data_IF_482722015815
#
_entry.id   IF_482722015815
#
_cell.length_a   1.000
_cell.length_b   1.000
_cell.length_c   1.000
_cell.angle_alpha   90.00
_cell.angle_beta   90.00
_cell.angle_gamma   90.00
#
_symmetry.space_group_name_H-M   'P 1'
#
loop_
_entity.id
_entity.type
_entity.pdbx_description
1 polymer ?
#
# COMPACT_ATOMS: atom_id res chain seq x y z
N UNK A 1 -33.78 -2.10 -4.01
CA UNK A 1 -32.77 -2.26 -4.54
C UNK A 1 -31.84 -3.70 -3.82
N UNK A 2 -31.41 -4.75 -5.09
CA UNK A 2 -31.17 -5.82 -5.02
C UNK A 2 -29.54 -5.52 -3.89
N UNK A 3 -29.44 -6.30 -2.84
CA UNK A 3 -28.77 -6.36 -1.61
C UNK A 3 -27.16 -6.16 -2.07
N UNK A 4 -26.57 -5.48 -2.13
CA UNK A 4 -24.71 -5.11 -2.25
C UNK A 4 -24.52 -6.38 -1.59
N UNK A 5 -23.61 -6.98 -2.61
CA UNK A 5 -23.36 -8.65 -2.10
C UNK A 5 -21.48 -7.60 -2.19
N UNK A 6 -20.91 -8.34 -1.06
CA UNK A 6 -19.92 -7.65 -0.30
C UNK A 6 -18.94 -7.87 -1.86
N UNK A 7 -18.87 -8.65 -2.39
CA UNK A 7 -18.08 -8.68 -3.97
C UNK A 7 -19.24 -8.34 -5.36
N UNK A 8 -18.87 -7.33 -5.42
CA UNK A 8 -19.20 -6.95 -6.97
C UNK A 8 -19.64 -8.32 -7.95
N UNK A 9 -20.58 -8.84 -8.47
CA UNK A 9 -20.60 -9.72 -9.33
C UNK A 9 -19.93 -10.04 -10.28
N UNK A 10 -19.39 -8.88 -10.90
CA UNK A 10 -18.85 -8.97 -12.55
C UNK A 10 -16.93 -9.00 -11.88
N UNK A 11 -16.74 -8.24 -10.67
CA UNK A 11 -15.40 -8.68 -10.31
C UNK A 11 -14.94 -9.71 -9.47
N UNK A 12 -16.31 -10.65 -9.24
CA UNK A 12 -16.41 -11.89 -8.23
C UNK A 12 -14.68 -13.40 -9.05
N UNK A 13 -15.08 -13.14 -10.45
CA UNK A 13 -14.14 -13.51 -11.21
C UNK A 13 -12.76 -13.48 -11.34
N UNK A 14 -12.18 -12.29 -11.12
CA UNK A 14 -11.03 -11.15 -10.81
C UNK A 14 -10.59 -11.49 -10.14
N UNK A 15 -11.28 -11.21 -8.41
CA UNK A 15 -10.87 -10.69 -7.33
C UNK A 15 -10.66 -12.73 -6.49
N UNK A 16 -11.03 -13.84 -7.43
CA UNK A 16 -10.91 -14.98 -7.05
C UNK A 16 -9.70 -15.38 -7.33
N UNK A 17 -8.97 -16.09 -6.52
CA UNK A 17 -7.34 -16.66 -6.28
C UNK A 17 -7.38 -17.53 -7.34
N UNK A 18 -6.14 -17.92 -8.68
CA UNK A 18 -6.14 -18.70 -9.18
C UNK A 18 -5.94 -19.98 -8.58
N UNK A 19 -6.15 -21.56 -8.79
CA UNK A 19 -5.66 -22.53 -8.43
C UNK A 19 -4.10 -22.89 -8.70
N UNK A 20 -3.53 -22.28 -9.28
CA UNK A 20 -2.09 -22.27 -9.43
C UNK A 20 -1.48 -21.17 -8.30
N UNK A 21 -0.62 -21.55 -7.48
CA UNK A 21 0.23 -20.98 -6.69
C UNK A 21 0.58 -19.68 -7.49
N UNK A 22 0.37 -18.45 -7.52
CA UNK A 22 0.74 -17.32 -8.38
C UNK A 22 1.21 -16.27 -7.85
N UNK A 23 1.56 -15.07 -8.53
CA UNK A 23 1.75 -13.87 -8.00
C UNK A 23 0.69 -12.79 -8.83
N UNK A 24 0.10 -11.95 -7.80
CA UNK A 24 -0.90 -10.52 -8.58
C UNK A 24 -0.59 -9.48 -8.65
N UNK A 25 -0.85 -8.59 -9.40
CA UNK A 25 -0.16 -7.35 -9.17
C UNK A 25 -1.68 -6.41 -9.42
N UNK A 26 -2.04 -5.84 -8.20
CA UNK A 26 -2.61 -4.28 -8.25
C UNK A 26 -2.34 -3.31 -8.38
N UNK A 27 -2.90 -2.25 -9.56
CA UNK A 27 -1.83 -0.94 -9.89
C UNK A 27 -2.99 -0.24 -9.67
N UNK A 28 -2.44 0.87 -8.76
CA UNK A 28 -3.71 2.29 -8.86
C UNK A 28 -3.04 3.52 -9.10
N UNK A 29 -3.55 4.63 -8.92
CA UNK A 29 -3.40 5.83 -9.56
C UNK A 29 -3.70 6.80 -8.12
N UNK A 30 -3.15 8.08 -8.03
CA UNK A 30 -3.22 8.80 -6.79
C UNK A 30 -4.89 9.11 -7.07
N UNK A 31 -5.72 9.45 -8.05
CA UNK A 31 -6.88 9.26 -8.51
C UNK A 31 -7.86 8.58 -8.13
N UNK A 32 -7.16 7.60 -8.07
CA UNK A 32 -8.21 6.18 -8.19
C UNK A 32 -7.70 5.13 -7.27
N UNK A 33 -7.48 4.73 -5.64
CA UNK A 33 -7.36 4.41 -4.81
C UNK A 33 -7.60 2.75 -4.84
N UNK A 34 -6.81 1.75 -5.10
CA UNK A 34 -7.14 0.28 -4.84
C UNK A 34 -6.99 -0.41 -3.40
N UNK A 35 -7.67 0.77 -2.37
CA UNK A 35 -8.03 -0.08 -0.90
C UNK A 35 -8.95 -0.85 -1.10
N UNK A 36 -10.24 -0.25 -1.61
CA UNK A 36 -11.09 -1.47 -2.07
C UNK A 36 -11.36 -2.48 -2.53
N UNK A 37 -10.25 -2.39 -3.46
CA UNK A 37 -10.03 -3.80 -4.22
C UNK A 37 -9.64 -5.20 -3.53
N UNK A 38 -8.41 -4.45 -2.24
CA UNK A 38 -7.30 -5.30 -1.06
C UNK A 38 -8.61 -5.69 -0.57
N UNK A 39 -9.37 -5.00 0.48
CA UNK A 39 -10.56 -5.14 0.96
C UNK A 39 -11.60 -6.28 0.58
N UNK A 40 -11.38 -6.47 -1.06
CA UNK A 40 -12.41 -7.88 -1.46
C UNK A 40 -11.63 -9.40 -2.01
N UNK A 41 -10.00 -8.69 -2.00
CA UNK A 41 -9.51 -9.97 -2.01
C UNK A 41 -9.13 -10.50 -0.72
N UNK A 42 -9.29 -9.77 0.36
CA UNK A 42 -9.51 -10.00 2.12
C UNK A 42 -10.66 -10.91 2.24
N UNK A 43 -11.78 -10.31 1.62
CA UNK A 43 -12.57 -11.00 1.93
C UNK A 43 -13.42 -12.17 1.23
N UNK A 44 -12.38 -12.40 -0.01
CA UNK A 44 -12.61 -13.28 -0.60
C UNK A 44 -11.84 -14.59 -0.68
N UNK A 45 -10.38 -14.01 -0.26
CA UNK A 45 -9.76 -15.32 0.13
C UNK A 45 -10.14 -15.93 1.82
N UNK A 46 -10.75 -14.74 2.25
CA UNK A 46 -11.02 -15.75 4.22
C UNK A 46 -12.12 -16.52 3.78
N UNK A 47 -13.21 -16.54 3.02
CA UNK A 47 -14.06 -17.66 2.74
C UNK A 47 -13.69 -18.51 2.10
N UNK A 48 -14.32 -20.11 2.50
CA UNK A 48 -14.39 -20.83 2.36
C UNK A 48 -14.52 -21.25 1.03
N UNK A 49 -14.75 -21.72 0.04
CA UNK A 49 -15.11 -22.34 -1.58
C UNK A 49 -15.71 -23.37 -1.33
N UNK A 50 -16.43 -23.86 -2.23
CA UNK A 50 -16.72 -25.13 -2.48
C UNK A 50 -16.09 -25.57 -3.57
N UNK A 51 -15.48 -26.22 -3.97
CA UNK A 51 -14.51 -26.96 -4.71
C UNK A 51 -15.60 -27.17 -5.55
N UNK A 52 -15.05 -27.43 -6.90
CA UNK A 52 -15.38 -28.29 -8.25
C UNK A 52 -15.87 -29.48 -8.23
N UNK A 53 -15.32 -30.51 -7.35
CA UNK A 53 -15.50 -32.13 -6.77
C UNK A 53 -16.93 -31.70 -5.79
N UNK A 54 -17.21 -31.09 -5.05
CA UNK A 54 -18.28 -30.83 -3.97
C UNK A 54 -17.30 -30.73 -2.60
N UNK A 55 -16.28 -30.60 -2.34
CA UNK A 55 -15.96 -30.22 -1.15
C UNK A 55 -16.03 -29.40 -0.59
N UNK A 56 -15.72 -28.58 0.15
CA UNK A 56 -15.23 -26.97 0.73
C UNK A 56 -14.09 -27.02 0.99
N UNK A 57 -13.20 -26.10 -0.13
CA UNK A 57 -12.20 -25.58 -0.05
C UNK A 57 -12.04 -24.71 1.29
N UNK A 58 -11.24 -24.54 1.85
CA UNK A 58 -10.78 -23.53 3.37
C UNK A 58 -10.15 -22.51 2.93
N UNK A 59 -10.88 -21.51 3.04
CA UNK A 59 -9.95 -20.36 2.83
C UNK A 59 -8.41 -20.03 3.43
N UNK A 60 -8.04 -18.90 2.84
CA UNK A 60 -6.56 -18.81 3.40
C UNK A 60 -6.43 -18.12 4.66
N UNK A 61 -4.87 -18.17 5.36
CA UNK A 61 -4.14 -16.87 6.13
C UNK A 61 -4.36 -15.75 5.54
N UNK A 62 -3.89 -14.65 5.94
CA UNK A 62 -3.23 -13.46 5.35
C UNK A 62 -2.42 -12.94 6.06
N UNK A 63 -1.93 -12.75 5.44
CA UNK A 63 -0.58 -11.55 6.01
C UNK A 63 -0.65 -10.20 5.00
N UNK A 64 -0.82 -9.28 5.83
CA UNK A 64 -1.47 -8.19 5.39
C UNK A 64 0.18 -6.96 6.26
N UNK A 65 1.14 -7.02 4.93
CA UNK A 65 2.13 -5.69 4.98
C UNK A 65 1.78 -4.33 4.31
N UNK A 66 1.90 -2.97 4.97
CA UNK A 66 1.59 -1.98 4.70
C UNK A 66 2.77 -0.85 4.75
N UNK A 67 3.45 -0.35 3.67
CA UNK A 67 4.25 0.67 3.78
C UNK A 67 3.88 1.83 3.81
N UNK A 68 2.29 2.56 3.43
CA UNK A 68 1.57 3.51 3.37
C UNK A 68 0.62 3.83 4.50
N UNK A 69 0.29 2.90 4.89
CA UNK A 69 -1.06 2.96 5.94
C UNK A 69 -1.37 2.03 7.00
N UNK A 70 -1.68 2.81 8.27
CA UNK A 70 -1.30 1.49 9.56
C UNK A 70 -2.46 0.75 9.83
N UNK A 71 -2.51 0.10 10.75
CA UNK A 71 -3.17 -1.25 10.99
C UNK A 71 -4.73 -0.47 11.06
N UNK A 72 -4.57 0.34 11.97
CA UNK A 72 -6.19 1.08 12.13
C UNK A 72 -6.97 1.73 10.79
N UNK A 73 -6.29 2.02 9.89
CA UNK A 73 -7.06 2.30 8.47
C UNK A 73 -7.52 0.88 7.68
N UNK A 74 -6.73 -0.24 7.87
CA UNK A 74 -7.25 -1.85 7.35
C UNK A 74 -8.54 -2.39 8.15
N UNK A 75 -8.02 -1.96 9.29
CA UNK A 75 -9.53 -2.72 10.43
C UNK A 75 -10.83 -1.71 9.93
N UNK A 76 -10.73 -0.16 9.86
CA UNK A 76 -11.77 0.55 9.72
C UNK A 76 -12.47 0.51 8.34
N UNK A 77 -11.70 0.35 7.37
CA UNK A 77 -12.16 0.08 5.58
C UNK A 77 -12.65 -1.66 5.61
N UNK A 78 -11.70 -2.41 6.07
CA UNK A 78 -12.69 -3.86 6.00
C UNK A 78 -13.72 -4.24 6.82
N UNK A 79 -13.98 -3.41 8.08
CA UNK A 79 -15.33 -3.32 8.52
C UNK A 79 -16.54 -2.70 7.76
N UNK A 80 -16.09 -1.30 7.82
CA UNK A 80 -16.94 -0.35 6.83
C UNK A 80 -17.21 -1.06 4.98
N UNK A 81 -16.26 -1.44 4.60
CA UNK A 81 -16.45 -2.36 2.73
C UNK A 81 -16.88 -3.60 2.67
N UNK A 82 -17.09 -4.28 3.55
CA UNK A 82 -17.13 -5.77 3.67
C UNK A 82 -17.69 -6.67 4.56
N UNK A 83 -17.70 -5.38 6.00
CA UNK A 83 -18.33 -6.34 7.28
C UNK A 83 -17.17 -7.25 7.91
N UNK A 84 -15.71 -7.30 7.41
CA UNK A 84 -15.08 -8.04 8.06
C UNK A 84 -14.29 -7.56 9.45
N UNK A 85 -14.11 -8.23 10.42
CA UNK A 85 -13.53 -8.13 11.62
C UNK A 85 -12.45 -8.66 11.79
N UNK A 86 -11.10 -7.55 11.53
CA UNK A 86 -10.12 -7.94 11.47
C UNK A 86 -9.33 -8.51 13.14
N UNK A 87 -9.59 -7.91 13.89
CA UNK A 87 -9.10 -8.39 15.15
C UNK A 87 -9.88 -9.65 15.43
N UNK A 88 -10.86 -9.84 15.46
CA UNK A 88 -11.98 -11.17 15.23
C UNK A 88 -10.37 -12.31 14.83
N UNK A 89 -10.57 -12.21 13.40
CA UNK A 89 -9.67 -12.62 12.44
C UNK A 89 -8.15 -12.76 13.13
N UNK A 90 -7.56 -11.86 14.03
CA UNK A 90 -6.31 -11.81 14.46
C UNK A 90 -6.33 -12.92 15.49
N UNK A 91 -7.51 -12.59 16.74
CA UNK A 91 -7.46 -13.49 17.69
C UNK A 91 -7.38 -15.29 17.44
N UNK A 92 -7.97 -15.51 15.99
CA UNK A 92 -8.58 -17.10 15.65
C UNK A 92 -7.26 -17.21 14.75
N UNK A 93 -5.94 -16.31 14.71
CA UNK A 93 -4.74 -16.56 14.37
C UNK A 93 -5.18 -17.05 12.68
N UNK A 94 -5.62 -16.13 11.82
CA UNK A 94 -5.92 -16.63 10.55
C UNK A 94 -5.44 -14.97 9.84
N UNK A 95 -5.42 -13.71 10.90
CA UNK A 95 -4.80 -12.76 9.81
C UNK A 95 -3.92 -12.28 10.66
N UNK A 96 -2.45 -11.57 10.23
CA UNK A 96 -1.37 -10.68 10.75
C UNK A 96 -1.35 -9.69 9.86
N UNK A 97 -0.92 -8.36 10.38
CA UNK A 97 -0.41 -7.46 10.55
C UNK A 97 1.00 -6.89 10.16
N UNK A 98 1.58 -6.53 9.41
CA UNK A 98 3.25 -6.22 8.97
C UNK A 98 3.02 -4.56 8.73
N UNK A 99 3.60 -3.88 10.30
CA UNK A 99 3.64 -2.21 9.64
C UNK A 99 5.38 -1.84 9.42
N UNK A 100 4.82 -1.65 7.74
CA UNK A 100 6.20 -0.98 7.40
C UNK A 100 6.31 0.55 7.65
N UNK A 101 5.61 1.29 7.74
CA UNK A 101 5.06 2.63 8.07
C UNK A 101 5.70 3.18 9.36
N UNK A 102 5.39 2.72 10.63
CA UNK A 102 5.61 3.89 11.60
C UNK A 102 7.06 3.36 12.11
N UNK A 103 7.23 2.42 11.91
CA UNK A 103 8.66 1.70 13.12
C UNK A 103 10.01 2.60 12.07
N UNK A 104 9.37 2.59 10.63
CA UNK A 104 10.60 2.86 10.23
C UNK A 104 10.95 4.92 9.79
N UNK A 105 9.19 5.09 9.86
CA UNK A 105 9.38 6.70 8.94
C UNK A 105 8.68 7.57 9.84
N UNK A 106 7.85 7.10 10.84
CA UNK A 106 6.95 7.80 11.72
C UNK A 106 7.98 7.87 13.47
N UNK A 107 8.86 7.36 13.27
CA UNK A 107 9.94 7.33 14.83
C UNK A 107 8.36 6.57 15.76
N UNK A 108 9.68 6.06 16.76
CA UNK A 108 7.97 5.53 17.96
C UNK A 108 7.73 6.82 18.89
N UNK A 109 6.58 7.41 18.93
CA UNK A 109 6.46 7.86 19.78
C UNK A 109 5.40 6.88 21.29
N UNK A 110 6.25 7.02 21.87
CA UNK A 110 6.26 6.67 23.28
C UNK A 110 5.21 7.44 23.19
N UNK A 111 4.06 6.59 23.06
CA UNK A 111 2.93 7.00 24.08
C UNK A 111 3.03 6.64 25.70
N UNK A 112 3.46 8.09 26.39
CA UNK A 112 3.58 8.17 27.54
C UNK A 112 2.57 7.61 28.63
N UNK A 113 2.71 6.55 29.11
CA UNK A 113 1.43 6.27 29.74
C UNK A 113 0.71 7.25 30.62
N UNK A 114 -0.44 7.53 30.44
CA UNK A 114 -1.15 8.77 31.08
C UNK A 114 -1.19 8.34 32.82
N UNK A 115 -0.56 9.10 33.48
CA UNK A 115 -0.44 9.32 34.77
C UNK A 115 -1.96 9.50 35.67
N UNK A 116 -2.36 8.21 36.31
CA UNK A 116 -3.75 8.01 36.69
C UNK A 116 -3.53 9.22 38.04
N UNK A 117 -5.20 9.78 37.56
CA UNK A 117 -5.93 10.20 39.19
C UNK A 117 -5.62 10.82 40.04
N UNK A 118 -5.80 11.70 40.64
CA UNK A 118 -6.99 12.11 41.65
C UNK A 118 -7.17 13.63 41.81
N UNK A 119 -8.29 13.91 42.62
CA UNK A 119 -9.30 15.37 42.56
C UNK A 119 -8.77 16.35 43.48
N UNK A 120 -8.69 17.39 43.02
CA UNK A 120 -9.36 18.56 43.99
C UNK A 120 -10.15 19.39 43.79
N UNK A 121 -10.85 20.25 44.67
CA UNK A 121 -11.92 20.63 44.62
C UNK A 121 -11.94 22.21 45.09
N UNK A 122 -12.06 23.56 44.42
CA UNK A 122 -12.48 24.63 45.08
C UNK A 122 -11.14 25.85 44.75
N UNK A 123 -11.19 26.75 44.26
CA UNK A 123 -12.79 27.96 43.88
C UNK A 123 -12.62 28.63 43.08
N UNK A 124 -13.95 29.33 43.07
CA UNK A 124 -14.12 30.74 42.53
C UNK A 124 -13.87 31.76 41.30
N UNK A 125 -14.42 31.77 40.35
CA UNK A 125 -15.18 32.70 39.68
C UNK A 125 -14.90 33.70 39.30
N UNK A 126 -14.54 34.15 37.96
CA UNK A 126 -15.14 35.69 37.37
C UNK A 126 -15.61 35.91 35.37
N UNK A 127 -16.38 36.24 35.51
CA UNK A 127 -16.78 36.15 34.17
C UNK A 127 -16.17 37.04 32.72
N UNK A 128 -16.55 36.26 31.42
CA UNK A 128 -16.44 36.97 30.25
C UNK A 128 -17.04 38.41 30.07
N UNK A 129 -16.39 38.84 29.35
CA UNK A 129 -16.77 38.53 27.61
C UNK A 129 -16.03 38.24 26.56
N UNK A 130 -16.94 37.80 25.89
CA UNK A 130 -16.58 37.70 23.80
C UNK A 130 -16.01 38.92 23.00
N UNK A 131 -14.90 38.42 22.30
CA UNK A 131 -15.45 39.12 20.96
C UNK A 131 -15.01 37.77 19.86
N UNK A 132 -15.89 38.02 18.77
CA UNK A 132 -15.84 37.30 17.47
C UNK A 132 -14.71 38.01 16.57
N UNK A 133 -14.01 37.45 15.85
CA UNK A 133 -13.19 37.81 14.78
C UNK A 133 -13.07 37.30 13.64
N UNK A 134 -13.21 37.22 12.10
CA UNK A 134 -12.90 36.17 11.21
C UNK A 134 -11.46 36.58 10.94
N UNK A 135 -10.68 35.20 10.73
CA UNK A 135 -9.37 35.26 9.85
C UNK A 135 -9.39 34.95 8.62
N UNK A 136 -9.20 36.18 7.83
CA UNK A 136 -8.85 36.69 6.61
C UNK A 136 -7.79 36.18 5.80
N UNK A 137 -7.35 35.03 5.11
CA UNK A 137 -6.50 34.10 4.46
C UNK A 137 -5.50 35.65 3.75
N UNK A 138 -4.08 35.95 3.61
CA UNK A 138 -3.53 37.07 2.73
C UNK A 138 -3.48 36.32 1.54
N UNK A 139 -4.02 37.28 0.42
CA UNK A 139 -3.42 37.03 -1.16
C UNK A 139 -2.30 38.16 -1.23
N UNK A 140 -1.19 37.42 -2.11
CA UNK A 140 -0.37 38.20 -3.36
C UNK A 140 0.44 39.64 -2.92
N UNK A 141 1.31 39.81 -3.53
CA UNK A 141 2.60 40.92 -3.98
C UNK A 141 3.45 39.86 -4.65
N UNK A 142 3.33 40.57 -6.15
CA UNK A 142 4.27 41.14 -6.98
C UNK A 142 4.88 42.18 -6.92
N UNK A 143 6.13 42.76 -7.48
CA UNK A 143 6.09 44.05 -8.11
C UNK A 143 7.70 43.60 -9.29
N UNK A 144 7.68 44.12 -10.33
CA UNK A 144 8.87 43.79 -11.20
C UNK A 144 9.93 44.53 -11.57
N UNK A 145 10.89 44.22 -12.11
CA UNK A 145 11.98 44.81 -12.86
C UNK A 145 12.62 46.41 -12.47
N UNK A 146 14.51 46.37 -12.85
CA UNK A 146 15.51 47.36 -12.83
C UNK A 146 16.70 47.24 -13.15
N UNK A 147 17.17 46.65 -14.58
CA UNK A 147 18.80 46.98 -14.85
C UNK A 147 19.56 47.31 -13.82
N UNK A 148 21.20 46.96 -14.35
CA UNK A 148 22.09 47.31 -14.72
C UNK A 148 23.59 47.03 -14.12
N UNK A 149 24.72 46.79 -14.60
CA UNK A 149 26.00 47.35 -14.47
C UNK A 149 27.07 47.10 -13.35
N UNK A 150 28.42 46.00 -13.34
CA UNK A 150 29.52 46.69 -13.24
C UNK A 150 30.30 47.36 -12.25
N UNK A 151 30.86 46.37 -10.99
CA UNK A 151 31.91 47.22 -10.23
C UNK A 151 32.43 46.22 -9.48
N UNK A 152 33.96 46.26 -9.79
CA UNK A 152 35.22 45.88 -8.65
C UNK A 152 35.70 46.78 -8.62
N UNK A 153 36.42 46.89 -6.97
CA UNK A 153 37.37 46.35 -6.64
C UNK A 153 37.86 45.95 -4.68
N UNK A 154 38.88 46.20 -3.95
CA UNK A 154 39.67 45.01 -4.20
C UNK A 154 40.55 44.97 -2.59
N UNK A 155 41.01 43.72 -2.47
CA UNK A 155 42.20 43.43 -1.51
C UNK A 155 41.80 43.95 0.26
N UNK A 156 42.23 42.73 0.69
CA UNK A 156 43.25 41.72 0.66
C UNK A 156 43.56 41.08 2.37
N UNK A 157 44.14 39.78 2.54
CA UNK A 157 44.53 39.24 3.63
C UNK A 157 45.02 39.37 4.55
N UNK A 158 44.88 38.18 5.48
CA UNK A 158 46.06 38.26 7.16
C UNK A 158 45.40 36.98 7.55
N UNK A 159 46.19 36.42 8.25
CA UNK A 159 46.18 34.91 9.40
C UNK A 159 45.56 34.69 10.43
N UNK A 160 45.51 33.48 10.69
CA UNK A 160 44.74 33.14 12.24
C UNK A 160 45.28 33.19 13.54
N UNK A 161 44.47 33.24 14.11
CA UNK A 161 44.45 32.69 15.99
C UNK A 161 43.70 31.30 16.46
N UNK A 162 44.22 30.98 16.80
CA UNK A 162 43.72 30.03 17.53
C UNK A 162 43.09 30.06 19.03
N UNK A 163 42.18 29.58 19.61
CA UNK A 163 42.02 29.03 20.95
C UNK A 163 41.12 27.79 21.47
N UNK A 164 41.79 27.36 22.44
CA UNK A 164 41.42 25.74 22.62
C UNK A 164 40.43 24.93 22.87
N UNK A 165 39.92 23.72 22.44
CA UNK A 165 38.87 23.22 22.41
C UNK A 165 39.37 22.08 23.82
N UNK A 166 38.51 22.05 24.91
CA UNK A 166 38.31 20.94 25.82
C UNK A 166 37.90 19.70 25.30
N UNK A 167 38.82 18.71 26.05
CA UNK A 167 38.61 17.37 25.83
C UNK A 167 37.03 16.36 25.60
N UNK A 168 36.28 15.95 25.27
CA UNK A 168 34.97 14.95 25.29
C UNK A 168 35.38 13.95 26.03
N UNK A 169 34.57 13.89 27.23
CA UNK A 169 33.85 12.41 28.08
C UNK A 169 33.49 11.30 27.34
N UNK A 170 33.75 10.18 27.53
CA UNK A 170 33.75 9.04 26.75
C UNK A 170 31.84 9.02 26.92
N UNK A 171 30.89 9.09 25.77
CA UNK A 171 30.01 8.76 25.89
C UNK A 171 29.68 7.07 25.65
N UNK A 172 29.62 6.08 26.98
CA UNK A 172 29.45 4.68 27.00
C UNK A 172 28.51 4.57 25.89
N UNK A 173 29.14 3.53 25.52
CA UNK A 173 27.89 2.91 24.36
C UNK A 173 26.56 2.46 25.08
N UNK A 174 25.35 2.67 24.79
CA UNK A 174 24.18 2.66 25.21
C UNK A 174 24.00 1.69 23.93
N UNK A 175 23.63 0.53 23.61
CA UNK A 175 23.07 -0.75 22.54
C UNK A 175 21.64 -0.63 22.57
N UNK A 176 21.29 -0.20 21.49
CA UNK A 176 19.68 -0.29 20.34
C UNK A 176 19.53 -1.48 20.43
N UNK A 177 18.90 -2.49 21.36
CA UNK A 177 18.59 -3.27 21.17
C UNK A 177 16.93 -2.85 20.92
N UNK A 178 16.58 -2.67 19.56
CA UNK A 178 14.79 -2.59 19.47
C UNK A 178 13.91 -3.44 20.21
N UNK A 179 13.21 -2.41 20.85
CA UNK A 179 11.97 -3.26 21.54
C UNK A 179 10.88 -2.92 20.19
N UNK A 180 10.67 -4.72 19.88
CA UNK A 180 9.38 -4.67 19.14
C UNK A 180 8.53 -4.81 20.33
N UNK A 181 7.55 -4.26 20.36
CA UNK A 181 6.31 -4.12 20.46
C UNK A 181 5.17 -5.59 19.88
N UNK A 182 5.40 -6.34 20.22
CA UNK A 182 4.94 -8.08 19.56
C UNK A 182 3.66 -8.06 20.94
N UNK A 183 2.76 -7.14 19.87
CA UNK A 183 1.51 -8.08 20.23
C UNK A 183 0.89 -9.04 19.17
N UNK A 184 0.49 -10.30 19.46
CA UNK A 184 0.09 -11.36 18.61
C UNK A 184 -0.44 -11.10 16.99
N UNK A 185 0.34 -11.26 16.59
CA UNK A 185 -1.02 -10.71 15.41
C UNK A 185 -0.27 -9.65 14.63
N UNK A 186 0.74 -8.75 15.25
CA UNK A 186 1.08 -7.34 14.73
C UNK A 186 2.10 -6.91 14.72
N UNK A 187 3.05 -7.59 13.80
CA UNK A 187 4.44 -7.26 13.02
C UNK A 187 4.39 -5.54 12.86
N UNK A 188 6.32 -5.07 13.69
CA UNK A 188 6.14 -3.84 12.98
C UNK A 188 7.97 -4.16 12.25
N UNK A 189 8.03 -3.59 11.40
CA UNK A 189 9.68 -3.47 10.73
C UNK A 189 9.82 -2.37 10.92
N UNK A 190 11.52 -2.46 11.75
CA UNK A 190 12.12 -1.46 12.50
C UNK A 190 13.45 -1.37 11.67
N UNK A 191 13.57 -1.50 10.50
CA UNK A 191 14.61 -1.68 9.32
C UNK A 191 14.54 -1.42 8.18
N UNK A 192 15.30 -0.73 7.21
CA UNK A 192 14.72 -1.22 5.44
C UNK A 192 15.78 -1.97 5.23
N UNK A 193 16.34 -2.57 5.69
CA UNK A 193 17.46 -3.69 5.81
C UNK A 193 16.49 -5.01 4.91
N UNK A 194 16.22 -5.90 3.61
CA UNK A 194 16.43 -6.82 3.10
C UNK A 194 16.03 -8.05 3.68
N UNK A 195 17.09 -8.27 4.57
CA UNK A 195 17.38 -9.06 5.37
C UNK A 195 16.44 -9.48 6.68
N UNK A 196 15.86 -8.28 7.50
CA UNK A 196 14.96 -7.68 8.37
C UNK A 196 14.18 -8.42 7.93
N UNK A 197 13.31 -7.36 6.58
CA UNK A 197 12.12 -7.60 6.06
C UNK A 197 11.92 -8.87 5.90
N UNK A 198 12.67 -9.87 5.36
CA UNK A 198 12.44 -11.36 5.18
C UNK A 198 12.16 -12.20 6.41
N UNK A 199 13.03 -12.22 7.56
CA UNK A 199 12.99 -12.74 8.58
C UNK A 199 11.61 -12.01 9.29
N UNK A 200 11.06 -10.77 9.24
CA UNK A 200 9.76 -10.68 9.84
C UNK A 200 8.44 -11.13 9.16
N UNK A 201 8.88 -11.17 7.64
CA UNK A 201 7.75 -11.94 7.14
C UNK A 201 7.41 -13.24 7.63
N UNK A 202 8.76 -13.84 7.28
CA UNK A 202 8.65 -15.73 7.80
C UNK A 202 8.06 -15.70 8.96
N UNK A 203 8.94 -14.85 9.90
CA UNK A 203 7.89 -15.21 11.68
C UNK A 203 6.58 -14.72 11.63
N UNK A 204 5.94 -13.76 10.87
CA UNK A 204 4.68 -13.42 10.35
C UNK A 204 3.64 -14.89 9.89
N UNK A 205 4.35 -15.35 8.74
CA UNK A 205 4.08 -16.47 8.13
C UNK A 205 3.85 -17.40 9.20
N UNK A 206 4.72 -17.67 9.91
CA UNK A 206 5.07 -19.16 10.22
C UNK A 206 3.82 -19.05 11.74
N UNK A 207 3.87 -17.79 11.92
CA UNK A 207 2.83 -17.72 13.14
C UNK A 207 1.31 -17.98 13.27
N UNK A 208 0.82 -17.71 11.36
CA UNK A 208 -0.50 -18.33 11.07
C UNK A 208 -0.57 -20.16 10.51
N UNK A 209 0.90 -20.21 10.55
CA UNK A 209 0.91 -22.09 10.08
C UNK A 209 0.49 -22.73 10.87
N UNK A 210 0.24 -22.35 12.42
CA UNK A 210 -0.29 -23.68 13.26
C UNK A 210 -1.24 -23.69 13.71
N UNK A 211 -2.30 -23.02 12.72
CA UNK A 211 -3.76 -23.12 13.39
C UNK A 211 -4.82 -24.26 12.71
N UNK A 212 -4.39 -24.31 11.24
CA UNK A 212 -5.05 -25.05 10.18
C UNK A 212 -4.05 -25.68 9.01
N UNK A 213 -4.03 -26.64 8.08
CA UNK A 213 -3.12 -27.04 6.99
C UNK A 213 -3.26 -25.68 6.07
N UNK A 214 -4.03 -24.41 6.31
CA UNK A 214 -4.14 -23.93 5.49
C UNK A 214 -3.23 -22.69 4.54
N UNK A 215 -2.87 -22.69 3.39
CA UNK A 215 -2.05 -21.69 2.43
C UNK A 215 -2.34 -20.28 3.01
N UNK A 216 -1.23 -19.90 2.85
CA UNK A 216 -1.15 -18.37 3.44
C UNK A 216 -1.19 -17.32 1.73
N UNK A 217 -2.32 -16.20 1.81
CA UNK A 217 -2.08 -14.71 0.86
C UNK A 217 -1.29 -13.89 1.95
N UNK A 218 -0.20 -13.84 0.77
CA UNK A 218 0.84 -12.89 1.44
C UNK A 218 0.46 -11.00 0.66
N UNK A 219 0.03 -10.19 0.81
CA UNK A 219 -0.73 -8.73 0.60
C UNK A 219 0.25 -7.64 0.67
N UNK A 220 1.00 -7.12 -0.17
CA UNK A 220 2.27 -6.52 0.19
C UNK A 220 1.76 -4.66 -0.52
N UNK A 221 0.69 -4.28 0.09
CA UNK A 221 0.52 -2.33 -0.14
C UNK A 221 1.94 -2.10 -0.23
N UNK A 222 2.08 -1.39 -1.38
CA UNK A 222 3.08 0.04 -1.24
C UNK A 222 4.43 -0.53 -1.17
N UNK A 223 5.07 -1.53 -1.57
CA UNK A 223 6.68 -1.98 -1.83
C UNK A 223 7.57 -1.13 -2.19
N UNK A 224 6.99 -0.40 -3.41
CA UNK A 224 7.53 0.65 -3.85
C UNK A 224 8.04 1.90 -3.34
N UNK A 225 7.27 1.88 -2.28
CA UNK A 225 8.30 2.90 -1.28
C UNK A 225 9.63 2.81 -0.79
N UNK A 226 9.83 1.60 -0.46
CA UNK A 226 11.31 1.39 -0.27
C UNK A 226 12.35 1.37 -1.12
N UNK A 227 11.81 1.59 -2.57
CA UNK A 227 12.92 2.16 -3.46
C UNK A 227 13.26 3.71 -2.98
N UNK A 228 12.12 4.38 -2.43
CA UNK A 228 12.22 6.07 -2.19
C UNK A 228 12.67 5.90 -1.32
N UNK A 229 12.60 5.11 -0.08
CA UNK A 229 13.21 5.39 1.26
C UNK A 229 14.80 5.00 1.71
N UNK A 230 15.31 3.39 0.56
CA UNK A 230 16.59 3.37 0.77
C UNK A 230 17.23 3.47 -0.52
N UNK A 231 18.28 4.59 -1.24
CA UNK A 231 18.92 4.64 -2.35
C UNK A 231 19.83 3.03 -2.65
N UNK A 232 20.44 2.82 -1.43
CA UNK A 232 20.87 1.03 -2.24
C UNK A 232 19.98 0.32 -2.43
N UNK A 233 18.86 0.38 -2.14
CA UNK A 233 17.51 -0.99 -2.46
C UNK A 233 17.29 -1.05 -4.03
N UNK A 234 18.39 -2.29 -4.79
CA UNK A 234 17.88 -2.05 -6.31
C UNK A 234 16.03 -2.91 -6.94
N UNK A 235 15.67 -2.30 -7.44
CA UNK A 235 14.15 -2.96 -8.17
C UNK A 235 14.32 -4.70 -8.50
N UNK A 236 15.74 -4.69 -8.58
CA UNK A 236 16.35 -6.49 -9.17
C UNK A 236 16.06 -7.04 -7.40
N UNK A 237 16.59 -7.01 -6.70
CA UNK A 237 16.83 -7.06 -5.36
C UNK A 237 14.68 -7.42 -4.61
N UNK A 238 14.45 -5.99 -4.54
CA UNK A 238 12.85 -6.48 -4.14
C UNK A 238 12.46 -7.48 -4.72
N UNK A 239 12.35 -7.89 -6.58
CA UNK A 239 11.74 -8.85 -6.86
C UNK A 239 12.06 -10.09 -6.90
N UNK A 240 13.21 -9.86 -6.56
CA UNK A 240 13.96 -11.29 -6.05
C UNK A 240 13.25 -12.28 -4.34
N UNK A 241 13.36 -10.77 -3.75
CA UNK A 241 12.93 -11.50 -2.41
C UNK A 241 11.18 -11.58 -2.66
N UNK A 242 10.61 -11.15 -3.67
CA UNK A 242 9.02 -11.23 -4.14
C UNK A 242 9.14 -12.93 -3.84
N UNK A 243 9.87 -13.35 -5.33
CA UNK A 243 10.10 -14.74 -5.58
C UNK A 243 10.38 -15.55 -4.43
N UNK A 244 11.21 -14.71 -3.52
CA UNK A 244 11.85 -15.93 -2.35
C UNK A 244 10.72 -16.36 -1.31
N UNK A 245 9.27 -15.19 -1.16
CA UNK A 245 8.89 -15.23 -0.08
C UNK A 245 7.70 -16.15 -1.18
N UNK A 246 7.68 -16.30 -2.16
CA UNK A 246 6.61 -16.88 -2.91
C UNK A 246 6.75 -18.61 -3.10
N UNK A 247 8.07 -18.52 -2.65
CA UNK A 247 9.05 -19.96 -2.61
C UNK A 247 8.60 -20.72 -1.34
N UNK A 248 8.08 -19.96 -0.26
CA UNK A 248 7.90 -20.47 0.96
C UNK A 248 6.76 -21.39 1.34
N UNK A 249 6.93 -23.04 1.69
CA UNK A 249 5.75 -23.98 1.87
C UNK A 249 4.63 -23.51 1.89
N UNK A 250 3.83 -22.73 3.57
CA UNK A 250 2.64 -21.83 3.74
C UNK A 250 2.03 -21.27 2.82
N UNK A 251 3.39 -20.60 1.67
CA UNK A 251 2.68 -19.16 0.83
C UNK A 251 2.02 -19.91 -0.47
N UNK A 252 0.62 -19.32 -1.32
CA UNK A 252 0.00 -19.88 -2.01
C UNK A 252 0.19 -18.64 -2.99
N UNK A 253 0.17 -17.45 -2.41
CA UNK A 253 -0.28 -16.00 -2.92
C UNK A 253 0.60 -15.24 -2.87
N UNK A 254 1.22 -14.48 -3.66
CA UNK A 254 1.41 -12.91 -3.35
C UNK A 254 0.76 -11.73 -4.07
N UNK A 255 -0.46 -10.70 -3.75
CA UNK A 255 -1.07 -9.64 -3.76
C UNK A 255 0.50 -8.47 -3.70
N UNK A 256 0.62 -8.12 -4.37
CA UNK A 256 0.98 -6.99 -4.55
C UNK A 256 0.35 -5.67 -5.51
N UNK A 257 0.57 -4.52 -4.45
CA UNK A 257 -0.08 -3.38 -4.87
C UNK A 257 0.96 -2.33 -4.93
N UNK A 258 1.48 -1.94 -6.51
CA UNK A 258 2.01 -0.87 -6.79
C UNK A 258 1.17 0.50 -7.01
N UNK A 259 1.32 2.18 -7.09
CA UNK A 259 1.18 2.66 -8.06
C UNK A 259 1.81 3.10 -9.26
N UNK A 260 0.78 3.18 -10.65
CA UNK A 260 1.00 3.50 -11.69
C UNK A 260 0.53 4.73 -12.60
N UNK A 261 0.72 5.67 -11.51
CA UNK A 261 0.80 7.34 -12.22
C UNK A 261 1.53 7.46 -13.36
N UNK A 262 1.29 7.94 -14.39
CA UNK A 262 1.89 8.22 -15.58
C UNK A 262 3.40 8.56 -15.44
N UNK A 263 3.45 9.32 -14.47
CA UNK A 263 4.90 10.07 -14.48
C UNK A 263 5.66 8.86 -14.11
N UNK A 264 5.41 7.65 -13.35
CA UNK A 264 6.00 6.65 -12.89
C UNK A 264 6.06 5.85 -13.83
N UNK A 265 4.99 5.73 -15.51
CA UNK A 265 5.29 5.19 -16.12
C UNK A 265 5.56 5.08 -17.34
N UNK A 266 5.78 6.76 -18.00
CA UNK A 266 6.64 8.02 -18.31
C UNK A 266 7.80 8.34 -18.85
N UNK A 267 8.71 8.02 -19.27
CA UNK A 267 9.70 8.92 -19.15
C UNK A 267 9.62 10.05 -19.52
N UNK A 268 10.10 11.09 -18.62
CA UNK A 268 9.63 12.18 -19.08
C UNK A 268 9.95 13.21 -20.44
N UNK A 269 8.76 13.50 -21.29
CA UNK A 269 8.84 13.47 -22.87
C UNK A 269 9.99 15.26 -22.58
N UNK A 270 11.54 14.75 -22.56
CA UNK A 270 12.15 16.05 -23.12
C UNK A 270 13.02 16.49 -21.78
N UNK A 271 13.31 15.47 -20.74
CA UNK A 271 14.13 15.31 -19.88
C UNK A 271 15.25 14.20 -19.51
N UNK A 272 15.94 14.01 -18.87
CA UNK A 272 16.56 12.01 -18.72
C UNK A 272 16.02 11.45 -17.28
N UNK A 273 15.57 11.01 -17.31
CA UNK A 273 14.95 9.72 -16.38
C UNK A 273 15.56 9.86 -15.08
N UNK A 274 14.42 10.67 -14.19
CA UNK A 274 15.31 10.16 -12.71
C UNK A 274 15.66 8.76 -12.31
N UNK A 275 16.55 8.43 -11.24
CA UNK A 275 16.76 7.67 -11.06
C UNK A 275 15.81 6.67 -10.27
N UNK A 276 14.75 7.12 -9.39
CA UNK A 276 14.10 6.54 -8.69
C UNK A 276 12.60 6.15 -9.68
N UNK A 277 12.66 7.10 -10.54
CA UNK A 277 11.63 6.87 -11.31
C UNK A 277 11.75 5.37 -12.42
N UNK A 278 13.38 5.56 -12.84
CA UNK A 278 13.55 4.13 -13.39
C UNK A 278 13.18 3.22 -12.53
N UNK A 279 13.65 3.35 -11.62
CA UNK A 279 13.31 2.44 -10.37
C UNK A 279 12.11 1.50 -10.12
N UNK A 280 11.14 2.83 -10.15
CA UNK A 280 10.00 2.30 -9.91
C UNK A 280 9.20 1.72 -11.22
N UNK A 281 9.63 2.70 -12.46
CA UNK A 281 9.33 1.63 -13.74
C UNK A 281 9.74 0.01 -13.53
N UNK A 282 10.58 -0.02 -13.43
CA UNK A 282 11.47 -1.45 -13.37
C UNK A 282 10.69 -2.45 -12.50
N UNK A 283 10.75 -1.90 -11.58
CA UNK A 283 9.89 -2.61 -10.48
C UNK A 283 8.66 -3.17 -11.17
N UNK A 284 8.01 -1.94 -11.38
CA UNK A 284 6.33 -2.56 -11.81
C UNK A 284 6.15 -3.26 -12.55
N UNK A 285 7.17 -2.88 -13.82
CA UNK A 285 7.19 -4.00 -15.42
C UNK A 285 7.46 -5.39 -14.73
N UNK A 286 8.61 -5.75 -13.94
CA UNK A 286 8.93 -6.98 -13.68
C UNK A 286 7.57 -7.53 -12.79
N UNK A 287 7.15 -7.08 -11.70
CA UNK A 287 5.81 -7.31 -10.80
C UNK A 287 5.06 -7.75 -12.20
N UNK A 288 4.58 -7.00 -13.16
CA UNK A 288 3.89 -7.29 -14.11
C UNK A 288 4.15 -8.38 -14.94
N UNK A 289 5.26 -8.92 -15.28
CA UNK A 289 6.12 -10.06 -16.02
C UNK A 289 5.65 -11.09 -15.38
N UNK A 290 5.36 -10.89 -14.13
CA UNK A 290 6.04 -12.43 -13.38
C UNK A 290 4.52 -12.47 -12.81
N UNK A 291 3.30 -11.13 -12.63
CA UNK A 291 1.93 -11.59 -12.37
C UNK A 291 1.06 -12.71 -13.13
N UNK A 292 1.03 -13.53 -12.94
CA UNK A 292 -0.38 -14.27 -13.76
C UNK A 292 -1.60 -13.44 -14.00
N UNK A 293 -1.97 -12.48 -12.69
CA UNK A 293 -2.90 -11.46 -12.82
C UNK A 293 -2.54 -9.84 -12.74
N UNK A 294 -3.17 -9.16 -13.53
CA UNK A 294 -2.72 -7.56 -13.36
C UNK A 294 -4.46 -7.21 -12.84
N UNK A 295 -4.75 -6.40 -12.14
CA UNK A 295 -5.90 -5.46 -12.05
C UNK A 295 -5.24 -4.15 -11.48
N UNK A 296 -6.11 -3.04 -12.57
CA UNK A 296 -5.46 -1.93 -12.08
C UNK A 296 -6.84 -1.18 -11.91
N UNK A 297 -6.80 -0.34 -11.50
CA UNK A 297 -7.72 0.80 -10.96
C UNK A 297 -6.97 2.46 -11.83
N UNK A 298 -8.10 3.13 -12.64
CA UNK A 298 -7.63 4.20 -12.96
C UNK A 298 -8.98 5.56 -12.80
N UNK A 299 -8.62 6.36 -12.73
CA UNK A 299 -9.28 7.64 -13.15
C UNK A 299 -10.19 7.62 -14.49
N UNK A 300 -10.84 8.22 -14.37
CA UNK A 300 -11.94 8.28 -16.40
C UNK A 300 -11.28 8.95 -17.14
N UNK A 301 -10.32 8.35 -18.52
CA UNK A 301 -9.87 9.88 -19.04
C UNK A 301 -10.58 11.01 -19.18
N UNK A 302 -12.22 10.99 -19.07
CA UNK A 302 -13.14 12.05 -19.60
C UNK A 302 -13.00 12.48 -18.39
N UNK A 303 -12.63 12.51 -17.34
CA UNK A 303 -12.60 13.53 -16.38
C UNK A 303 -13.94 13.08 -14.90
N UNK A 304 -14.10 13.67 -14.43
CA UNK A 304 -14.26 13.21 -13.20
C UNK A 304 -16.10 13.37 -13.39
N UNK A 305 -17.03 11.82 -13.00
CA UNK A 305 -18.58 11.91 -12.83
C UNK A 305 -18.73 11.57 -11.65
N UNK A 306 -20.05 12.02 -11.35
CA UNK A 306 -21.08 11.62 -10.08
C UNK A 306 -21.18 10.28 -9.62
N UNK A 307 -21.44 9.45 -11.03
CA UNK A 307 -21.91 7.72 -10.07
C UNK A 307 -20.70 6.93 -10.81
N UNK A 308 -19.93 7.45 -11.14
CA UNK A 308 -18.83 6.44 -11.40
C UNK A 308 -17.70 7.14 -11.04
N UNK A 309 -16.52 6.47 -10.18
CA UNK A 309 -15.24 6.72 -9.71
C UNK A 309 -13.87 6.56 -10.64
N UNK A 310 -14.26 5.34 -10.99
CA UNK A 310 -13.23 5.12 -12.26
C UNK A 310 -13.23 3.66 -13.41
N UNK A 311 -12.42 3.34 -14.02
CA UNK A 311 -12.38 2.24 -14.36
C UNK A 311 -11.67 1.50 -13.65
N UNK A 312 -11.82 -0.14 -14.01
CA UNK A 312 -10.70 -1.32 -13.02
C UNK A 312 -10.77 -2.24 -14.45
N UNK A 313 -9.25 -2.95 -14.75
CA UNK A 313 -8.89 -3.01 -15.91
C UNK A 313 -8.38 -4.71 -15.47
N UNK A 314 -8.94 -5.35 -15.76
CA UNK A 314 -8.31 -6.88 -15.70
C UNK A 314 -7.53 -7.50 -16.82
N UNK A 315 -6.56 -7.88 -16.84
CA UNK A 315 -5.60 -8.74 -17.32
C UNK A 315 -4.77 -9.96 -17.41
N UNK A 316 -5.38 -11.22 -17.42
CA UNK A 316 -4.88 -12.49 -17.27
C UNK A 316 -3.93 -12.64 -18.29
N UNK A 317 -2.62 -13.09 -17.59
CA UNK A 317 -1.83 -13.84 -18.72
C UNK A 317 -2.38 -15.70 -18.72
N UNK A 318 -2.81 -15.27 -20.14
CA UNK A 318 -3.62 -17.36 -20.71
C UNK A 318 -1.94 -17.78 -20.06
N UNK A 319 -1.41 -18.65 -20.10
CA UNK A 319 -0.35 -19.35 -19.40
C UNK A 319 0.34 -20.52 -21.25
N UNK A 320 1.63 -20.57 -20.91
CA UNK A 320 2.27 -21.55 -20.92
C UNK A 320 2.98 -21.73 -22.65
N UNK A 321 4.05 -22.53 -22.61
CA UNK A 321 4.39 -22.99 -23.85
C UNK A 321 3.40 -23.36 -24.83
N UNK A 322 2.28 -24.37 -24.12
CA UNK A 322 1.58 -25.22 -24.59
C UNK A 322 0.06 -24.31 -25.24
N UNK A 323 -0.26 -23.29 -25.31
CA UNK A 323 -1.17 -22.18 -26.00
C UNK A 323 -0.46 -21.40 -27.69
N UNK A 324 0.85 -21.87 -27.34
CA UNK A 324 1.78 -21.14 -28.95
C UNK A 324 1.48 -22.52 -30.19
N UNK A 325 0.22 -23.58 -29.88
CA UNK A 325 0.66 -24.13 -31.01
C UNK A 325 -0.58 -24.96 -31.09
N UNK A 326 -1.53 -25.11 -32.01
CA UNK A 326 -2.92 -26.01 -31.88
C UNK A 326 -3.95 -25.29 -31.37
N UNK A 327 -4.71 -24.35 -31.76
CA UNK A 327 -5.95 -24.26 -31.18
C UNK A 327 -6.70 -23.19 -32.23
N UNK A 328 -8.06 -23.20 -32.54
CA UNK A 328 -8.80 -22.56 -33.32
C UNK A 328 -8.72 -20.94 -33.82
N UNK A 329 -8.51 -20.61 -34.76
CA UNK A 329 -8.97 -19.31 -34.84
C UNK A 329 -10.16 -19.04 -34.83
N UNK A 330 -10.79 -18.96 -34.16
CA UNK A 330 -11.91 -18.49 -33.39
C UNK A 330 -11.53 -17.64 -32.24
N UNK A 331 -11.35 -16.11 -32.36
CA UNK A 331 -10.54 -14.88 -31.60
C UNK A 331 -11.36 -15.12 -30.49
N UNK A 332 -9.89 -15.51 -29.65
CA UNK A 332 -10.45 -15.72 -28.50
C UNK A 332 -10.35 -14.18 -27.43
N UNK A 333 -11.37 -13.93 -27.04
CA UNK A 333 -11.89 -12.60 -26.35
C UNK A 333 -10.96 -12.50 -25.27
N UNK A 334 -10.26 -13.90 -24.47
CA UNK A 334 -9.44 -14.35 -23.14
C UNK A 334 -8.07 -13.60 -23.20
N UNK A 335 -7.93 -13.26 -24.16
CA UNK A 335 -6.36 -12.78 -24.07
C UNK A 335 -6.59 -11.37 -24.23
N UNK A 336 -7.84 -10.56 -24.12
CA UNK A 336 -8.37 -9.17 -24.39
C UNK A 336 -8.55 -8.63 -22.79
N UNK A 337 -7.82 -8.22 -22.19
CA UNK A 337 -8.34 -7.64 -20.73
C UNK A 337 -9.17 -6.85 -20.78
N UNK A 338 -10.11 -7.17 -19.57
CA UNK A 338 -11.47 -6.76 -19.47
C UNK A 338 -11.61 -5.15 -18.73
N UNK A 339 -12.85 -4.37 -18.85
CA UNK A 339 -12.61 -3.85 -18.15
C UNK A 339 -14.22 -3.03 -17.92
N UNK A 340 -14.29 -2.94 -16.34
CA UNK A 340 -15.33 -2.35 -15.76
C UNK A 340 -15.34 -1.02 -15.19
N UNK A 341 -16.52 0.10 -15.41
CA UNK A 341 -16.50 0.81 -14.58
C UNK A 341 -16.66 0.57 -12.91
N UNK A 342 -16.70 1.54 -12.23
CA UNK A 342 -16.59 1.03 -10.89
C UNK A 342 -17.56 2.46 -9.88
N UNK A 343 -18.19 2.61 -9.01
CA UNK A 343 -18.71 3.31 -8.00
C UNK A 343 -18.30 2.95 -6.63
N UNK A 344 -17.58 3.88 -5.87
CA UNK A 344 -16.91 3.40 -4.63
C UNK A 344 -18.17 4.81 -3.85
N UNK A 345 -19.47 3.97 -2.90
CA UNK A 345 -19.78 4.65 -2.16
C UNK A 345 -19.48 5.10 -1.02
N UNK A 346 -20.15 6.09 -0.29
CA UNK A 346 -19.53 7.03 0.94
C UNK A 346 -19.57 5.91 2.17
N UNK A 347 -20.24 4.61 2.18
CA UNK A 347 -20.73 3.91 3.11
C UNK A 347 -19.84 2.24 3.01
N UNK A 348 -19.21 2.76 1.98
CA UNK A 348 -17.63 1.49 1.98
C UNK A 348 -18.10 0.75 0.83
N UNK A 349 -19.76 0.61 -0.10
CA UNK A 349 -20.42 -0.15 -1.01
C UNK A 349 -19.44 0.17 -2.22
N UNK A 350 -19.48 -1.09 -2.76
CA UNK A 350 -19.03 -0.71 -4.49
C UNK A 350 -19.85 -1.57 -5.55
N UNK A 351 -19.84 -0.94 -6.31
CA UNK A 351 -20.93 -1.44 -7.52
C UNK A 351 -19.75 -1.23 -8.91
N UNK A 352 -20.18 -2.24 -9.60
CA UNK A 352 -18.95 -2.42 -10.61
C UNK A 352 -20.18 -2.70 -11.99
N UNK A 353 -19.95 -2.06 -13.27
CA UNK A 353 -20.82 -2.36 -14.50
C UNK A 353 -20.22 -2.32 -15.52
N UNK A 354 -20.97 -2.85 -16.86
CA UNK A 354 -20.05 -3.18 -17.95
C UNK A 354 -20.47 -1.26 -18.57
N UNK A 355 -19.27 -1.28 -19.46
CA UNK A 355 -19.14 -0.27 -20.29
C UNK A 355 -20.30 0.58 -21.33
N UNK A 356 -21.16 0.95 -20.86
CA UNK A 356 -22.57 0.64 -22.21
C UNK A 356 -23.67 1.29 -21.05
N UNK A 357 -23.79 0.00 -19.86
CA UNK A 357 -24.56 -0.46 -18.81
C UNK A 357 -25.48 0.23 -18.10
N UNK A 358 -24.99 1.65 -18.23
CA UNK A 358 -25.73 2.75 -17.64
C UNK A 358 -26.90 3.55 -17.87
N UNK A 359 -27.71 3.10 -18.65
CA UNK A 359 -28.84 3.27 -19.64
C UNK A 359 -30.08 3.50 -18.78
N UNK A 360 -30.52 2.56 -17.63
CA UNK A 360 -31.60 2.55 -17.06
C UNK A 360 -31.64 3.55 -15.87
N UNK A 361 -32.09 4.67 -15.84
CA UNK A 361 -32.35 5.44 -14.54
C UNK A 361 -33.44 5.19 -13.90
#
# INVERSE_FOLDING_TARGET
>A
MPPSTRIPPLLQPSIHLPSEESLLLLTSTLGASANWLIIRFLCDALNNHVSHNGGVEEGHNIVLVSWMREYDFWRQEARKGVGLDLEQLKNEGRFCFVDGLSGMCLGQVVESAKPSASPSANATATRIPESRGPQSLPARGLPARGLSERGVPPLARGPPTQVPATPPVPATSMNPASITTETKGHYTLGSLDTSHLKTTLETAISSLASTLSRRTLLILDNPDLLLALDPALSPTTLTSLLSTLHTLPPVSHILTHVQSDTPLLSASAGAAPQPLQLAQHNFLVRCAHMSRRIVGVRVLDTGVARDVSGVVRVTEQSGGWMDLGMGDERGSEEGRGREFLYRVGGDGGVRVFERGAGGEG
#
